data_IF_606775495347
#
_entry.id   IF_606775495347
#
_cell.length_a   1.000
_cell.length_b   1.000
_cell.length_c   1.000
_cell.angle_alpha   90.00
_cell.angle_beta   90.00
_cell.angle_gamma   90.00
#
_symmetry.space_group_name_H-M   'P 1'
#
loop_
_entity.id
_entity.type
_entity.pdbx_description
1 polymer ?
#
# COMPACT_ATOMS: atom_id res chain seq x y z
N UNK A 1 -21.23 -1.77 -24.55
CA UNK A 1 -21.11 -0.19 -24.50
C UNK A 1 -22.06 -0.23 -22.99
N UNK A 2 -21.92 -0.05 -21.68
CA UNK A 2 -22.34 0.64 -20.82
C UNK A 2 -22.38 1.72 -19.99
N UNK A 3 -23.72 2.59 -19.84
CA UNK A 3 -23.00 3.69 -19.28
C UNK A 3 -23.00 4.20 -17.99
N UNK A 4 -22.60 5.25 -17.28
CA UNK A 4 -22.58 5.12 -15.97
C UNK A 4 -23.91 6.27 -15.13
N UNK A 5 -24.27 5.48 -14.55
CA UNK A 5 -25.48 6.39 -14.29
C UNK A 5 -25.49 7.00 -12.99
N UNK A 6 -24.87 6.41 -12.28
CA UNK A 6 -24.46 7.43 -10.90
C UNK A 6 -23.09 6.93 -10.28
N UNK A 7 -22.52 8.17 -9.39
CA UNK A 7 -21.38 8.40 -9.14
C UNK A 7 -21.51 8.69 -7.64
N UNK A 8 -20.95 7.74 -6.55
CA UNK A 8 -21.17 8.43 -5.28
C UNK A 8 -19.96 8.24 -4.07
N UNK A 9 -19.39 9.01 -3.32
CA UNK A 9 -18.40 8.72 -2.38
C UNK A 9 -18.77 7.97 -1.12
N UNK A 10 -18.45 7.23 -0.58
CA UNK A 10 -18.75 6.14 0.02
C UNK A 10 -17.35 6.13 1.34
N UNK A 11 -17.85 6.92 2.86
CA UNK A 11 -16.32 6.70 3.72
C UNK A 11 -17.10 5.67 4.88
N UNK A 12 -16.36 5.02 5.22
CA UNK A 12 -16.32 4.18 6.20
C UNK A 12 -15.35 3.97 6.81
N UNK A 13 -15.49 4.04 8.50
CA UNK A 13 -14.54 4.11 9.56
C UNK A 13 -15.17 2.65 10.30
N UNK A 14 -13.41 1.73 10.31
CA UNK A 14 -13.73 0.56 10.88
C UNK A 14 -12.29 0.45 11.98
N UNK A 15 -12.08 -0.21 12.82
CA UNK A 15 -11.02 -0.34 14.02
C UNK A 15 -9.65 -1.17 13.42
N UNK A 16 -9.07 -1.12 13.70
CA UNK A 16 -7.66 -1.80 13.60
C UNK A 16 -7.92 -3.10 14.43
N UNK A 17 -7.15 -3.87 14.65
CA UNK A 17 -6.91 -5.07 15.50
C UNK A 17 -8.37 -5.91 15.32
N UNK A 18 -8.20 -6.91 16.79
CA UNK A 18 -9.38 -7.85 17.17
C UNK A 18 -9.37 -7.92 18.31
N UNK A 19 -10.52 -8.24 19.01
CA UNK A 19 -11.19 -8.57 20.26
C UNK A 19 -9.44 -9.58 21.32
N UNK A 20 -8.49 -10.13 20.64
CA UNK A 20 -7.64 -10.83 21.14
C UNK A 20 -6.62 -10.06 21.01
N UNK A 21 -6.22 -8.98 20.73
CA UNK A 21 -4.79 -8.06 20.69
C UNK A 21 -5.54 -6.50 20.91
N UNK A 22 -6.08 -6.64 21.91
CA UNK A 22 -6.56 -5.01 22.16
C UNK A 22 -5.16 -3.83 22.33
N UNK A 23 -3.85 -4.31 22.56
CA UNK A 23 -2.55 -3.92 22.44
C UNK A 23 -2.34 -3.26 21.36
N UNK A 24 -2.50 -3.98 20.26
CA UNK A 24 -2.12 -3.39 19.01
C UNK A 24 -2.80 -1.92 18.76
N UNK A 25 -4.21 -1.83 19.51
CA UNK A 25 -4.94 -0.38 19.60
C UNK A 25 -4.18 0.47 19.92
N UNK A 26 -3.62 0.26 20.86
CA UNK A 26 -2.54 1.10 21.75
C UNK A 26 -1.29 1.57 20.80
N UNK A 27 -1.13 0.75 19.54
CA UNK A 27 0.65 1.37 19.38
C UNK A 27 0.01 1.98 18.10
N UNK A 28 -1.21 2.17 17.84
CA UNK A 28 -1.33 3.11 16.21
C UNK A 28 -1.20 4.58 16.93
N UNK A 29 0.06 5.01 16.49
CA UNK A 29 -0.34 6.74 16.76
C UNK A 29 -1.17 7.44 16.13
N UNK A 30 -1.80 7.05 15.64
CA UNK A 30 -3.08 7.64 14.89
C UNK A 30 -4.27 7.31 15.50
N UNK A 31 -4.65 6.52 17.12
CA UNK A 31 -5.63 5.83 17.29
C UNK A 31 -5.96 4.79 16.83
N UNK A 32 -7.20 3.57 17.55
CA UNK A 32 -7.58 2.86 17.02
C UNK A 32 -8.20 2.32 15.98
N UNK A 33 -8.72 3.51 15.20
CA UNK A 33 -9.64 3.53 14.06
C UNK A 33 -8.98 4.19 12.60
N UNK A 34 -9.52 3.75 11.51
CA UNK A 34 -8.91 4.38 10.45
C UNK A 34 -10.41 4.40 9.30
N UNK A 35 -10.29 5.40 8.83
CA UNK A 35 -11.42 5.31 7.47
C UNK A 35 -10.90 5.39 6.18
N UNK A 36 -11.62 4.79 5.52
CA UNK A 36 -11.50 4.73 3.97
C UNK A 36 -12.34 5.71 3.08
N UNK A 37 -12.27 5.89 1.76
CA UNK A 37 -12.95 6.13 1.07
C UNK A 37 -13.20 5.11 -0.41
N UNK A 38 -14.48 4.96 -0.33
CA UNK A 38 -14.58 4.20 -1.54
C UNK A 38 -15.36 5.37 -2.85
N UNK A 39 -15.17 5.16 -4.00
CA UNK A 39 -15.90 5.18 -5.09
C UNK A 39 -16.94 4.82 -5.10
N UNK A 40 -18.18 4.57 -5.61
CA UNK A 40 -19.27 3.20 -6.13
C UNK A 40 -19.92 4.28 -7.24
N UNK A 41 -19.24 3.25 -8.84
CA UNK A 41 -19.75 3.84 -10.12
C UNK A 41 -21.03 2.76 -10.39
N UNK A 42 -22.23 3.44 -10.61
CA UNK A 42 -23.51 2.38 -10.88
C UNK A 42 -23.29 2.37 -12.34
N UNK A 43 -23.61 1.32 -12.93
CA UNK A 43 -23.87 1.39 -14.28
C UNK A 43 -25.77 1.39 -14.58
N UNK A 44 -25.93 1.62 -15.83
CA UNK A 44 -27.63 1.58 -16.40
C UNK A 44 -27.89 0.12 -15.85
N UNK A 45 -27.38 -0.52 -16.08
CA UNK A 45 -27.24 -2.21 -16.34
C UNK A 45 -27.78 -2.97 -14.77
N UNK A 46 -27.31 -2.10 -13.57
CA UNK A 46 -27.46 -2.31 -12.40
C UNK A 46 -25.59 -3.34 -11.58
N UNK A 47 -24.92 -3.31 -12.76
CA UNK A 47 -23.48 -3.69 -12.49
C UNK A 47 -22.96 -2.31 -11.39
N UNK A 48 -22.43 -2.51 -10.27
CA UNK A 48 -21.93 -1.71 -9.30
C UNK A 48 -20.18 -2.17 -9.36
N UNK A 49 -19.68 -0.57 -9.89
CA UNK A 49 -17.90 -0.77 -9.57
C UNK A 49 -17.40 -0.29 -8.07
N UNK A 50 -16.58 -1.00 -7.53
CA UNK A 50 -16.08 -0.14 -6.00
C UNK A 50 -14.29 0.03 -6.53
N UNK A 51 -13.56 1.48 -6.05
CA UNK A 51 -12.71 1.76 -6.02
C UNK A 51 -12.00 2.85 -4.49
N UNK A 52 -10.70 2.41 -4.31
CA UNK A 52 -10.81 3.23 -2.75
C UNK A 52 -9.32 4.21 -3.20
N UNK A 53 -9.54 5.29 -2.66
CA UNK A 53 -8.48 6.44 -2.29
C UNK A 53 -7.98 6.70 -1.61
N UNK A 54 -6.63 6.27 -1.27
CA UNK A 54 -5.24 7.24 -0.25
C UNK A 54 -6.04 7.97 0.38
N UNK A 55 -6.56 9.02 -0.12
CA UNK A 55 -6.78 10.13 0.78
C UNK A 55 -7.33 10.35 1.58
N UNK A 56 -8.48 9.53 1.31
CA UNK A 56 -9.18 9.76 2.62
C UNK A 56 -9.10 8.98 4.27
N UNK A 57 -8.18 8.41 4.19
CA UNK A 57 -7.20 8.26 4.96
C UNK A 57 -7.19 9.21 6.14
N UNK A 58 -6.52 10.60 5.40
CA UNK A 58 -5.98 11.92 5.85
C UNK A 58 -7.50 13.22 6.14
N UNK A 59 -7.54 13.34 4.81
CA UNK A 59 -8.76 14.08 4.30
C UNK A 59 -10.31 13.53 4.18
N UNK A 60 -10.66 12.76 4.59
CA UNK A 60 -11.93 12.29 4.25
C UNK A 60 -13.21 13.09 3.56
N UNK A 61 -13.31 14.16 3.88
CA UNK A 61 -14.38 15.10 3.20
C UNK A 61 -13.67 15.93 2.10
N UNK A 62 -12.32 16.29 2.04
CA UNK A 62 -11.44 16.45 0.45
C UNK A 62 -11.83 15.46 -0.65
N UNK A 63 -11.93 14.26 0.42
CA UNK A 63 -11.63 13.51 -1.28
C UNK A 63 -13.15 12.88 -1.30
N UNK A 64 -14.03 13.39 -0.67
CA UNK A 64 -15.92 13.01 -1.05
C UNK A 64 -16.00 14.26 -1.79
N UNK A 65 -15.78 15.96 -1.44
CA UNK A 65 -15.45 17.01 -2.67
C UNK A 65 -15.56 16.81 -3.61
N UNK A 66 -14.07 16.47 -4.09
CA UNK A 66 -13.36 16.02 -4.97
C UNK A 66 -14.58 14.95 -5.97
N UNK A 67 -14.43 14.06 -5.54
CA UNK A 67 -15.45 12.96 -6.20
C UNK A 67 -16.91 14.17 -6.42
N UNK A 68 -16.98 14.98 -5.46
CA UNK A 68 -18.36 15.21 -5.87
C UNK A 68 -18.12 16.09 -7.15
N UNK A 69 -17.56 17.11 -7.51
CA UNK A 69 -16.41 17.60 -8.40
C UNK A 69 -16.96 16.81 -9.68
N UNK A 70 -15.87 15.57 -9.47
CA UNK A 70 -15.42 14.77 -10.80
C UNK A 70 -16.56 14.04 -11.27
N UNK A 71 -17.87 13.88 -10.80
CA UNK A 71 -19.24 13.32 -11.05
C UNK A 71 -19.89 13.79 -12.07
N UNK A 72 -20.42 14.98 -12.57
CA UNK A 72 -21.18 15.51 -13.93
C UNK A 72 -20.00 15.59 -14.86
N UNK A 73 -19.13 14.94 -15.14
CA UNK A 73 -17.86 14.94 -16.38
C UNK A 73 -18.22 13.04 -16.75
N UNK A 74 -18.54 12.73 -15.92
CA UNK A 74 -18.69 10.89 -16.10
C UNK A 74 -20.08 10.80 -16.25
N UNK A 75 -20.96 11.02 -15.95
CA UNK A 75 -22.77 10.70 -15.77
C UNK A 75 -22.63 10.74 -17.24
N UNK A 76 -23.44 9.70 -17.74
CA UNK A 76 -24.06 8.76 -19.47
C UNK A 76 -23.14 8.72 -20.31
N UNK A 77 -21.59 9.17 -19.22
CA UNK A 77 -20.65 8.16 -20.32
C UNK A 77 -20.63 6.92 -20.64
N UNK A 78 -19.57 6.31 -21.62
CA UNK A 78 -19.48 5.09 -21.36
C UNK A 78 -18.34 4.44 -20.44
N UNK A 79 -18.62 3.57 -19.49
CA UNK A 79 -17.21 3.12 -18.37
C UNK A 79 -16.56 2.09 -18.99
N UNK A 80 -16.88 1.81 -20.54
CA UNK A 80 -15.68 0.68 -20.52
C UNK A 80 -14.80 2.11 -21.63
N UNK A 81 -14.86 2.73 -21.94
CA UNK A 81 -13.75 3.34 -22.82
C UNK A 81 -13.04 4.41 -21.31
N UNK A 82 -12.30 2.89 -20.57
CA UNK A 82 -11.56 3.83 -19.37
C UNK A 82 -10.43 4.77 -19.45
N UNK A 83 -9.67 4.87 -20.88
CA UNK A 83 -8.64 5.59 -20.72
C UNK A 83 -9.41 7.05 -21.16
N UNK A 84 -10.30 7.00 -21.74
CA UNK A 84 -11.17 8.30 -21.72
C UNK A 84 -11.45 9.23 -20.95
N UNK A 85 -12.51 8.60 -19.76
CA UNK A 85 -12.96 8.57 -18.74
C UNK A 85 -11.50 9.02 -17.63
N UNK A 86 -10.42 8.88 -17.70
CA UNK A 86 -9.19 9.11 -16.91
C UNK A 86 -8.56 10.26 -17.64
N UNK A 87 -8.79 10.51 -18.84
CA UNK A 87 -8.40 11.54 -19.66
C UNK A 87 -9.57 13.06 -18.95
N UNK A 88 -10.69 12.51 -19.61
CA UNK A 88 -11.93 13.56 -19.31
C UNK A 88 -11.63 14.23 -17.13
N UNK A 89 -10.96 12.98 -16.70
CA UNK A 89 -10.60 13.82 -15.03
C UNK A 89 -9.44 14.47 -15.22
N UNK A 90 -8.35 14.07 -15.84
CA UNK A 90 -7.62 15.01 -15.82
C UNK A 90 -7.66 16.30 -16.16
N UNK A 91 -8.39 16.51 -17.44
CA UNK A 91 -8.66 17.84 -18.09
C UNK A 91 -9.82 18.52 -17.00
N UNK A 92 -10.41 17.73 -15.58
CA UNK A 92 -11.37 18.75 -15.15
C UNK A 92 -10.20 19.31 -13.57
N UNK A 93 -9.26 18.46 -13.32
CA UNK A 93 -8.56 18.07 -12.17
C UNK A 93 -6.77 19.01 -12.38
N UNK A 94 -6.21 18.76 -13.45
CA UNK A 94 -4.85 19.00 -14.00
C UNK A 94 -4.60 20.31 -13.44
N UNK A 95 -5.18 21.50 -14.07
CA UNK A 95 -5.01 23.10 -13.78
C UNK A 95 -4.43 22.77 -12.04
N UNK A 96 -5.20 22.64 -11.13
CA UNK A 96 -4.78 22.63 -9.69
C UNK A 96 -4.41 21.41 -9.14
N UNK A 97 -4.61 20.44 -9.50
CA UNK A 97 -4.08 19.21 -9.08
C UNK A 97 -3.34 18.48 -9.96
N UNK A 98 -2.15 18.60 -10.44
CA UNK A 98 -1.39 18.17 -11.49
C UNK A 98 -1.33 17.39 -10.71
N UNK A 99 -0.64 17.16 -9.36
CA UNK A 99 -0.26 15.72 -8.66
C UNK A 99 -1.08 16.10 -7.23
N UNK A 100 -1.11 15.12 -6.49
CA UNK A 100 -1.58 15.11 -4.96
C UNK A 100 -2.97 15.12 -4.84
N UNK A 101 -3.56 15.42 -4.41
CA UNK A 101 -4.70 15.24 -3.85
C UNK A 101 -5.64 14.89 -5.00
N UNK A 102 -6.39 15.37 -5.83
CA UNK A 102 -6.75 14.65 -6.78
C UNK A 102 -6.78 13.63 -7.48
N UNK A 103 -5.26 12.97 -7.77
CA UNK A 103 -4.69 11.68 -8.03
C UNK A 103 -5.19 10.65 -7.60
N UNK A 104 -5.42 10.91 -6.37
CA UNK A 104 -6.23 9.93 -5.15
C UNK A 104 -7.45 9.70 -5.51
N UNK A 105 -8.24 10.59 -5.96
CA UNK A 105 -9.64 10.63 -6.30
C UNK A 105 -9.96 9.50 -7.91
N UNK A 106 -9.08 10.63 -8.71
CA UNK A 106 -8.77 9.70 -9.86
C UNK A 106 -8.48 8.49 -10.37
N UNK A 107 -7.81 8.16 -9.26
CA UNK A 107 -7.38 6.39 -8.97
C UNK A 107 -8.55 5.52 -8.41
N UNK A 108 -9.57 6.21 -7.45
CA UNK A 108 -10.17 5.43 -6.81
C UNK A 108 -11.84 5.35 -8.09
N UNK A 109 -11.69 6.93 -8.80
CA UNK A 109 -12.82 6.23 -9.55
C UNK A 109 -12.38 5.22 -11.04
N UNK A 110 -11.04 5.46 -11.73
CA UNK A 110 -10.37 4.63 -12.22
C UNK A 110 -10.66 3.24 -11.96
N UNK A 111 -10.59 2.59 -10.84
CA UNK A 111 -10.23 1.40 -10.38
C UNK A 111 -12.02 1.00 -10.02
N UNK A 112 -12.78 1.93 -10.06
CA UNK A 112 -14.21 1.55 -9.82
C UNK A 112 -14.70 1.28 -10.95
N UNK A 113 -14.19 2.11 -12.12
CA UNK A 113 -14.13 1.76 -13.54
C UNK A 113 -13.92 0.52 -14.30
N UNK A 114 -12.78 0.26 -13.48
CA UNK A 114 -12.57 -1.31 -13.73
C UNK A 114 -12.80 -2.47 -13.46
N UNK A 115 -13.40 -2.43 -12.17
CA UNK A 115 -13.65 -3.16 -11.60
C UNK A 115 -16.04 -3.22 -12.06
N UNK A 116 -16.48 -2.03 -12.24
CA UNK A 116 -17.60 -2.04 -13.23
C UNK A 116 -17.58 -2.88 -14.57
N UNK A 117 -16.40 -2.35 -15.30
CA UNK A 117 -16.19 -3.61 -16.65
C UNK A 117 -15.84 -5.12 -16.55
N UNK A 118 -15.05 -4.92 -15.58
CA UNK A 118 -14.93 -6.59 -15.66
C UNK A 118 -16.22 -6.98 -14.74
N UNK A 119 -16.73 -7.03 -14.13
CA UNK A 119 -17.51 -7.34 -13.13
C UNK A 119 -18.97 -7.86 -15.17
N UNK A 120 -19.09 -6.47 -15.18
CA UNK A 120 -20.22 -6.65 -16.61
C UNK A 120 -19.35 -7.44 -17.69
N UNK A 121 -18.19 -7.89 -17.93
CA UNK A 121 -17.81 -9.14 -18.57
C UNK A 121 -17.41 -10.39 -17.95
N UNK A 122 -17.61 -10.28 -16.81
CA UNK A 122 -17.93 -12.08 -16.01
C UNK A 122 -16.57 -12.28 -15.89
N UNK A 123 -15.51 -11.38 -15.61
CA UNK A 123 -14.39 -11.85 -15.61
C UNK A 123 -13.50 -10.96 -14.51
N UNK A 124 -12.09 -11.29 -13.56
CA UNK A 124 -11.30 -11.27 -12.97
C UNK A 124 -10.73 -9.63 -13.55
N UNK A 125 -9.99 -8.86 -13.05
CA UNK A 125 -10.05 -7.31 -13.44
C UNK A 125 -8.65 -7.34 -14.13
N UNK A 126 -7.81 -8.69 -13.42
CA UNK A 126 -6.89 -8.69 -14.07
C UNK A 126 -6.62 -9.12 -15.78
N UNK A 127 -7.70 -9.57 -15.82
CA UNK A 127 -7.89 -10.19 -17.45
C UNK A 127 -7.84 -8.95 -18.37
N UNK A 128 -8.51 -7.94 -17.97
CA UNK A 128 -8.71 -6.84 -19.13
C UNK A 128 -7.47 -5.80 -19.35
N UNK A 129 -6.59 -6.60 -18.37
CA UNK A 129 -4.87 -6.33 -18.70
C UNK A 129 -4.03 -7.17 -19.64
N UNK A 130 -4.50 -8.04 -19.69
CA UNK A 130 -4.38 -9.36 -20.55
C UNK A 130 -3.66 -10.38 -19.81
N UNK A 131 -4.69 -10.96 -18.67
CA UNK A 131 -4.66 -12.10 -17.80
C UNK A 131 -3.60 -12.28 -17.09
N UNK A 132 -3.53 -13.15 -16.63
CA UNK A 132 -2.19 -13.87 -15.39
C UNK A 132 -1.40 -15.03 -15.99
N UNK A 133 -0.45 -14.95 -16.06
CA UNK A 133 0.36 -16.35 -16.18
C UNK A 133 0.73 -17.07 -14.81
N UNK A 134 0.44 -16.81 -14.14
CA UNK A 134 0.57 -17.30 -12.48
C UNK A 134 -0.81 -17.45 -11.64
N UNK A 135 -0.75 -18.13 -11.20
CA UNK A 135 -1.50 -18.94 -10.12
C UNK A 135 -1.29 -18.31 -8.77
N UNK A 136 0.35 -17.73 -8.25
CA UNK A 136 0.51 -17.36 -7.49
C UNK A 136 1.76 -16.63 -7.44
N UNK A 137 1.97 -15.44 -6.19
CA UNK A 137 2.81 -14.60 -5.95
C UNK A 137 4.00 -14.63 -4.45
N UNK A 138 4.79 -14.67 -4.62
CA UNK A 138 5.29 -14.78 -3.28
C UNK A 138 5.25 -12.88 -2.33
N UNK A 139 5.03 -13.34 -1.29
CA UNK A 139 4.58 -12.33 -0.37
C UNK A 139 5.46 -12.15 0.72
N UNK A 140 5.66 -10.87 0.72
CA UNK A 140 6.12 -10.40 2.58
C UNK A 140 5.35 -9.96 3.47
N UNK A 141 5.38 -10.24 4.73
CA UNK A 141 4.73 -9.63 5.79
C UNK A 141 5.17 -8.18 5.74
N UNK A 142 4.12 -7.34 6.00
CA UNK A 142 4.47 -6.06 6.47
C UNK A 142 3.67 -5.64 7.80
N UNK A 143 4.20 -5.49 9.08
CA UNK A 143 3.71 -5.35 10.14
C UNK A 143 5.05 -4.09 11.05
N UNK A 144 5.47 -4.83 11.94
CA UNK A 144 6.38 -4.34 12.84
C UNK A 144 5.87 -3.05 13.62
N UNK A 145 4.72 -2.82 13.80
CA UNK A 145 4.42 -1.27 13.84
C UNK A 145 4.55 -1.39 15.79
N UNK A 146 4.26 -2.01 16.86
CA UNK A 146 4.36 -2.21 17.89
C UNK A 146 5.70 -2.38 18.59
N UNK A 147 6.13 -2.27 19.51
CA UNK A 147 7.49 -1.96 20.25
C UNK A 147 7.55 -2.77 21.14
N UNK A 148 7.10 -4.14 20.80
CA UNK A 148 7.52 -5.08 22.10
C UNK A 148 8.17 -6.13 21.36
N UNK A 149 9.34 -6.94 22.10
CA UNK A 149 10.03 -8.16 21.46
C UNK A 149 8.59 -9.51 21.34
N UNK A 150 7.58 -9.50 22.47
CA UNK A 150 6.38 -10.59 22.31
C UNK A 150 5.59 -10.48 21.14
N UNK A 151 5.29 -9.18 21.18
CA UNK A 151 4.62 -8.60 19.83
C UNK A 151 5.32 -9.29 18.36
N UNK A 152 6.54 -8.79 18.11
CA UNK A 152 7.60 -9.22 17.30
C UNK A 152 7.67 -10.62 16.72
N UNK A 153 7.68 -11.40 17.99
CA UNK A 153 7.91 -12.88 18.29
C UNK A 153 6.24 -13.29 17.33
N UNK A 154 5.53 -12.58 18.04
CA UNK A 154 3.58 -12.89 17.45
C UNK A 154 4.02 -13.10 16.12
N UNK A 155 4.11 -12.23 15.67
CA UNK A 155 4.15 -11.69 14.17
C UNK A 155 5.23 -12.61 13.22
N UNK A 156 5.86 -13.07 13.82
CA UNK A 156 7.54 -13.97 13.13
C UNK A 156 6.85 -15.37 13.07
N UNK A 157 5.84 -16.02 14.15
CA UNK A 157 5.03 -16.86 14.29
C UNK A 157 4.03 -17.10 13.79
N UNK A 158 3.51 -16.19 13.59
CA UNK A 158 2.22 -16.01 12.11
C UNK A 158 2.66 -16.00 10.86
N UNK A 159 4.15 -15.13 10.55
CA UNK A 159 4.73 -15.53 9.21
C UNK A 159 4.81 -16.57 9.08
N UNK A 160 5.50 -17.71 10.11
CA UNK A 160 6.18 -18.98 9.93
C UNK A 160 4.94 -19.96 9.62
N UNK A 161 3.75 -19.35 10.08
CA UNK A 161 2.47 -20.30 9.99
C UNK A 161 1.88 -20.65 8.87
N UNK A 162 2.02 -19.01 7.91
CA UNK A 162 1.62 -18.60 6.53
C UNK A 162 2.61 -19.43 5.70
N UNK A 163 4.14 -19.61 6.16
CA UNK A 163 4.76 -19.60 5.07
C UNK A 163 5.76 -18.58 4.58
N UNK A 164 5.55 -17.06 4.81
CA UNK A 164 6.23 -16.40 4.55
C UNK A 164 7.60 -16.56 4.70
N UNK A 165 8.42 -15.84 4.14
CA UNK A 165 10.32 -15.79 4.64
C UNK A 165 10.77 -14.52 4.01
N UNK A 166 9.76 -13.22 3.85
CA UNK A 166 10.07 -11.76 4.28
C UNK A 166 9.51 -10.91 5.10
N UNK A 167 9.79 -10.39 5.75
CA UNK A 167 9.37 -9.23 6.55
C UNK A 167 10.10 -8.01 6.73
N UNK A 168 8.42 -6.65 6.71
CA UNK A 168 8.63 -5.33 6.72
C UNK A 168 8.71 -4.60 7.76
N UNK A 169 9.44 -4.53 8.54
CA UNK A 169 8.78 -3.71 10.00
C UNK A 169 9.37 -2.36 9.53
N UNK A 170 8.94 -1.16 10.42
CA UNK A 170 8.97 0.22 10.80
C UNK A 170 9.87 0.39 11.79
N UNK A 171 11.06 1.25 11.31
CA UNK A 171 12.19 1.71 11.84
C UNK A 171 12.76 3.04 11.69
N UNK A 172 13.77 3.61 12.23
CA UNK A 172 13.94 4.98 12.05
C UNK A 172 15.17 5.22 12.59
N UNK A 173 16.03 5.79 12.14
CA UNK A 173 17.45 5.91 12.78
C UNK A 173 18.02 5.61 14.21
N UNK A 174 17.08 6.23 15.11
CA UNK A 174 17.52 5.90 16.57
C UNK A 174 17.33 4.16 17.02
N UNK A 175 16.53 3.66 16.00
CA UNK A 175 15.94 2.31 16.74
C UNK A 175 16.68 0.89 16.03
N UNK A 176 18.38 1.14 16.65
CA UNK A 176 19.75 0.51 15.98
C UNK A 176 19.51 -0.65 16.88
N UNK A 177 19.46 -0.71 17.88
CA UNK A 177 19.57 -1.93 19.26
C UNK A 177 17.87 -2.99 18.97
N UNK A 178 17.11 -2.22 18.71
CA UNK A 178 15.36 -2.76 18.13
C UNK A 178 15.64 -3.40 16.68
N UNK A 179 16.61 -2.93 15.84
CA UNK A 179 16.62 -3.71 14.14
C UNK A 179 16.91 -4.40 14.45
N UNK A 180 18.70 -4.61 15.11
CA UNK A 180 19.37 -5.51 15.39
C UNK A 180 19.00 -6.96 16.08
N UNK A 181 17.94 -6.52 17.20
CA UNK A 181 17.42 -7.63 17.53
C UNK A 181 16.53 -8.26 16.94
N UNK A 182 15.42 -7.19 16.16
CA UNK A 182 14.76 -7.64 15.24
C UNK A 182 15.51 -9.13 14.07
N UNK A 183 16.13 -8.19 13.57
CA UNK A 183 17.23 -8.92 12.57
C UNK A 183 17.65 -10.66 13.32
N UNK A 184 18.01 -10.97 14.21
CA UNK A 184 18.81 -11.96 14.74
C UNK A 184 17.69 -12.92 14.82
N UNK A 185 16.39 -12.60 15.75
CA UNK A 185 14.96 -12.92 16.50
C UNK A 185 14.47 -13.78 14.77
N UNK A 186 14.12 -13.17 13.37
CA UNK A 186 14.06 -13.34 12.70
C UNK A 186 14.58 -14.38 11.78
N UNK A 187 15.89 -14.16 11.78
CA UNK A 187 16.96 -14.94 11.65
C UNK A 187 16.96 -16.62 11.79
N UNK A 188 16.12 -16.82 13.02
CA UNK A 188 15.98 -17.97 13.69
C UNK A 188 14.53 -18.97 13.40
N UNK A 189 14.22 -18.23 12.89
CA UNK A 189 12.57 -18.40 11.69
C UNK A 189 12.83 -18.40 9.77
N UNK A 190 14.13 -18.55 9.59
CA UNK A 190 14.78 -18.40 8.39
C UNK A 190 13.69 -17.49 7.62
N UNK A 191 13.91 -15.89 8.35
CA UNK A 191 13.04 -15.16 7.80
C UNK A 191 13.78 -13.71 7.90
N UNK A 192 14.07 -12.89 6.41
CA UNK A 192 15.06 -12.04 5.81
C UNK A 192 13.76 -10.71 6.35
N UNK A 193 14.27 -9.86 6.67
CA UNK A 193 13.66 -8.59 7.41
C UNK A 193 14.04 -7.54 6.06
N UNK A 194 12.91 -6.43 5.69
CA UNK A 194 13.62 -4.95 4.90
C UNK A 194 12.49 -4.26 6.04
N UNK A 195 13.19 -3.02 5.97
CA UNK A 195 12.81 -1.78 7.04
C UNK A 195 12.02 -0.45 5.73
N UNK A 196 11.18 -0.33 6.71
CA UNK A 196 9.96 0.93 6.24
C UNK A 196 10.48 1.99 7.48
N UNK A 197 11.89 3.22 6.68
CA UNK A 197 11.34 3.72 7.49
C UNK A 197 10.68 5.31 7.78
N UNK A 198 9.43 5.38 6.79
CA UNK A 198 8.23 6.19 7.17
C UNK A 198 8.78 7.38 6.56
N UNK A 199 9.96 7.94 6.00
CA UNK A 199 10.11 9.59 6.00
C UNK A 199 9.64 10.28 4.66
N UNK A 200 8.36 9.69 4.17
CA UNK A 200 7.70 10.39 3.50
C UNK A 200 6.49 11.11 4.52
N UNK A 201 6.95 10.46 5.78
CA UNK A 201 5.37 11.09 6.99
C UNK A 201 6.61 12.34 7.85
N UNK A 202 7.83 12.31 7.90
CA UNK A 202 8.80 13.04 8.91
C UNK A 202 8.91 14.32 8.55
N UNK A 203 9.34 14.97 9.25
CA UNK A 203 9.73 16.36 9.72
C UNK A 203 10.75 17.02 10.96
N UNK A 204 12.01 16.88 10.23
CA UNK A 204 12.42 16.95 9.17
C UNK A 204 12.61 15.60 8.89
N UNK A 205 12.42 15.73 7.75
CA UNK A 205 13.27 13.71 7.54
C UNK A 205 14.62 13.40 7.27
N UNK A 206 14.91 12.43 7.51
CA UNK A 206 16.06 12.35 7.60
C UNK A 206 17.07 11.93 6.60
N UNK A 207 18.64 12.33 6.94
CA UNK A 207 19.59 12.50 5.27
C UNK A 207 20.07 11.07 5.19
N UNK A 208 20.70 11.47 4.05
CA UNK A 208 21.94 10.35 3.97
C UNK A 208 22.63 9.97 5.24
N UNK A 209 23.02 10.79 5.89
CA UNK A 209 24.68 10.48 6.68
C UNK A 209 23.99 9.76 7.89
N UNK A 210 22.65 10.18 8.21
CA UNK A 210 22.13 9.73 9.39
C UNK A 210 21.66 8.24 8.81
N UNK A 211 20.76 7.71 7.48
CA UNK A 211 20.96 6.20 7.23
C UNK A 211 21.74 5.46 6.89
N UNK A 212 23.21 6.14 6.39
CA UNK A 212 24.23 5.33 6.57
C UNK A 212 25.29 4.86 7.79
N UNK A 213 24.79 5.75 9.13
CA UNK A 213 24.99 5.60 10.22
C UNK A 213 23.92 4.39 10.70
N UNK A 214 22.87 4.38 10.79
CA UNK A 214 22.44 3.50 10.86
C UNK A 214 22.80 2.24 10.76
N UNK A 215 22.45 2.17 9.48
CA UNK A 215 23.10 0.59 8.89
C UNK A 215 24.49 0.11 9.06
N UNK A 216 25.40 1.29 9.28
CA UNK A 216 26.93 0.86 9.90
C UNK A 216 26.97 0.58 11.40
N UNK A 217 26.41 0.94 12.42
CA UNK A 217 25.75 0.91 14.02
C UNK A 217 25.00 -0.30 14.26
N UNK A 218 24.34 -1.16 13.07
CA UNK A 218 23.79 -2.14 12.95
C UNK A 218 24.57 -3.36 12.42
N UNK A 219 25.17 -2.91 11.43
CA UNK A 219 26.35 -4.09 10.97
C UNK A 219 27.79 -4.31 12.02
N UNK A 220 27.78 -3.48 13.51
CA UNK A 220 28.54 -3.54 14.23
C UNK A 220 28.24 -5.19 15.69
N UNK A 221 27.12 -4.58 15.42
CA UNK A 221 25.86 -5.91 16.24
C UNK A 221 25.37 -6.76 15.76
N UNK A 222 25.03 -6.59 14.59
CA UNK A 222 24.63 -7.96 13.58
C UNK A 222 25.30 -7.97 12.58
N UNK A 223 25.54 -9.90 11.87
CA UNK A 223 25.92 -9.74 10.72
C UNK A 223 24.42 -10.09 9.91
N UNK A 224 23.33 -10.16 10.26
CA UNK A 224 22.26 -10.35 9.29
C UNK A 224 22.31 -9.32 8.61
N UNK A 225 21.51 -9.72 7.43
CA UNK A 225 21.54 -8.60 6.29
C UNK A 225 20.16 -8.31 6.10
N UNK A 226 19.68 -6.63 5.88
CA UNK A 226 18.70 -5.94 5.64
C UNK A 226 18.57 -6.31 4.38
N UNK A 227 17.00 -6.52 3.94
CA UNK A 227 16.68 -7.29 2.51
C UNK A 227 16.44 -6.22 1.69
N UNK A 228 15.98 -4.64 2.04
CA UNK A 228 15.59 -3.16 1.54
C UNK A 228 15.50 -2.43 2.78
N UNK A 229 15.58 -1.21 2.13
CA UNK A 229 15.36 -0.09 2.92
C UNK A 229 14.18 0.67 1.78
N UNK A 230 12.85 1.12 2.70
CA UNK A 230 11.64 1.25 1.88
C UNK A 230 11.73 3.03 3.04
N UNK A 231 11.30 4.36 1.60
CA UNK A 231 11.38 5.18 2.16
C UNK A 231 12.66 5.85 3.42
N UNK A 232 13.27 5.59 2.91
CA UNK A 232 14.96 5.57 3.84
C UNK A 232 15.25 7.37 3.81
N UNK A 233 14.64 8.29 3.30
CA UNK A 233 14.78 9.72 3.08
C UNK A 233 14.19 10.20 2.34
N UNK A 234 13.66 11.86 3.26
CA UNK A 234 12.26 12.48 2.19
C UNK A 234 11.89 12.26 0.78
N UNK A 235 10.91 12.18 0.27
CA UNK A 235 10.48 11.50 -1.41
C UNK A 235 11.05 13.11 -1.82
N UNK A 236 11.44 14.00 -1.55
CA UNK A 236 11.45 15.18 -2.43
C UNK A 236 13.32 15.38 -2.52
N UNK A 237 14.15 14.55 -2.01
CA UNK A 237 15.36 14.27 -2.32
C UNK A 237 15.63 12.93 -2.88
N UNK A 238 15.24 12.93 -4.61
CA UNK A 238 15.85 12.05 -5.30
C UNK A 238 17.58 11.51 -5.50
N UNK A 239 18.15 12.69 -5.61
CA UNK A 239 19.84 12.37 -5.64
C UNK A 239 20.10 11.69 -4.35
N UNK A 240 19.87 11.95 -3.27
CA UNK A 240 19.98 10.85 -1.82
C UNK A 240 19.50 9.59 -1.75
N UNK A 241 18.53 9.51 -2.76
CA UNK A 241 18.21 8.00 -2.39
C UNK A 241 19.01 7.19 -3.88
N UNK A 242 19.60 7.95 -5.08
CA UNK A 242 20.77 7.16 -5.77
C UNK A 242 22.24 7.13 -4.67
N UNK A 243 22.54 8.09 -4.26
CA UNK A 243 23.93 8.15 -3.13
C UNK A 243 23.37 7.04 -2.47
N UNK A 244 22.64 6.36 -1.99
CA UNK A 244 22.29 5.76 -0.81
C UNK A 244 22.26 4.23 -1.77
N UNK A 245 21.74 4.05 -2.67
CA UNK A 245 21.80 3.23 -3.64
C UNK A 245 22.90 2.61 -3.36
N UNK A 246 24.41 3.40 -4.22
CA UNK A 246 25.47 3.84 -4.40
C UNK A 246 26.18 3.08 -3.27
N UNK A 247 25.96 3.35 -1.96
CA UNK A 247 26.76 3.87 -0.92
C UNK A 247 26.72 2.26 0.28
N UNK A 248 25.55 2.32 0.32
CA UNK A 248 25.48 1.44 1.62
C UNK A 248 25.26 -0.22 1.04
N UNK A 249 25.24 -0.68 0.18
CA UNK A 249 25.35 -1.95 -0.54
C UNK A 249 23.85 -3.00 0.19
N UNK A 250 22.97 -2.32 0.50
CA UNK A 250 21.25 -2.70 0.53
C UNK A 250 20.29 -1.95 -0.57
N UNK A 251 19.65 -2.93 -0.95
CA UNK A 251 18.28 -2.57 -1.63
C UNK A 251 17.54 -1.71 -1.32
N UNK A 252 17.43 -0.29 -1.85
CA UNK A 252 16.47 1.11 -1.78
C UNK A 252 15.48 1.17 -2.87
N UNK A 253 13.98 1.25 -2.02
CA UNK A 253 12.86 1.42 -2.66
C UNK A 253 11.89 2.28 -1.87
N UNK A 254 11.12 2.53 -2.61
CA UNK A 254 9.98 3.78 -2.44
C UNK A 254 8.89 3.91 -3.63
N UNK A 255 8.55 5.08 -3.28
CA UNK A 255 7.60 5.37 -4.37
C UNK A 255 5.99 5.46 -4.02
N UNK A 256 5.01 4.93 -2.51
CA UNK A 256 3.97 4.74 -2.33
C UNK A 256 3.43 6.20 -2.30
N UNK A 257 4.22 7.24 -2.07
CA UNK A 257 3.42 8.38 -2.45
C UNK A 257 3.37 9.19 -3.54
N UNK A 258 4.24 8.76 -4.59
CA UNK A 258 4.10 9.28 -6.03
C UNK A 258 3.13 9.50 -6.43
N UNK A 259 2.37 10.11 -7.14
CA UNK A 259 0.45 10.43 -7.31
C UNK A 259 0.80 10.68 -8.68
N UNK A 260 1.60 10.39 -9.70
CA UNK A 260 1.51 10.45 -11.07
C UNK A 260 2.44 9.98 -11.38
N UNK A 261 2.25 8.99 -12.46
CA UNK A 261 2.92 7.74 -13.34
C UNK A 261 3.84 8.26 -14.02
N UNK A 262 4.12 9.44 -14.65
CA UNK A 262 5.17 10.59 -15.24
C UNK A 262 6.30 10.46 -13.79
N UNK A 263 6.27 10.78 -12.53
CA UNK A 263 7.28 10.81 -12.00
C UNK A 263 7.99 10.16 -11.87
N UNK A 264 6.96 8.67 -11.41
CA UNK A 264 7.63 7.37 -10.82
C UNK A 264 8.36 6.79 -12.52
N UNK A 265 8.17 7.41 -13.59
CA UNK A 265 8.90 7.04 -14.42
C UNK A 265 10.15 7.84 -15.09
N UNK A 266 9.68 9.41 -14.56
CA UNK A 266 11.26 9.55 -14.56
C UNK A 266 12.04 9.25 -13.19
N UNK A 267 11.99 9.05 -12.16
CA UNK A 267 12.30 8.26 -11.00
C UNK A 267 13.37 6.94 -11.75
N UNK A 268 12.50 6.14 -12.37
CA UNK A 268 12.48 5.02 -12.74
C UNK A 268 14.20 5.16 -13.93
N UNK A 269 13.93 5.97 -14.93
CA UNK A 269 14.78 5.99 -15.63
C UNK A 269 16.02 6.92 -14.93
N UNK A 270 16.26 7.61 -14.11
CA UNK A 270 17.13 8.17 -13.58
C UNK A 270 17.67 7.35 -12.43
N UNK A 271 17.78 6.09 -12.52
CA UNK A 271 17.70 4.89 -11.45
C UNK A 271 18.02 5.52 -9.94
N UNK A 272 16.66 6.04 -9.34
CA UNK A 272 16.65 6.11 -7.91
C UNK A 272 16.87 5.34 -7.09
N UNK A 273 15.44 4.31 -7.70
CA UNK A 273 15.18 3.09 -6.73
C UNK A 273 15.82 1.95 -7.33
N UNK A 274 16.07 0.81 -6.58
CA UNK A 274 16.30 -1.18 -7.17
C UNK A 274 15.08 -1.42 -7.37
N UNK A 275 14.10 -1.21 -6.81
CA UNK A 275 12.88 -1.45 -7.04
C UNK A 275 11.83 -0.42 -6.37
N UNK A 276 10.54 0.06 -7.41
CA UNK A 276 9.58 0.59 -7.48
C UNK A 276 8.17 0.22 -6.39
N UNK A 277 7.93 0.81 -5.59
CA UNK A 277 6.29 0.57 -5.38
C UNK A 277 5.21 1.30 -5.15
N UNK A 278 4.54 1.07 -6.36
CA UNK A 278 3.53 2.58 -6.62
C UNK A 278 2.44 1.76 -6.31
N UNK A 279 1.11 2.45 -6.04
CA UNK A 279 -0.09 1.83 -5.14
C UNK A 279 -1.16 2.51 -6.34
N UNK A 280 -2.12 1.75 -6.72
CA UNK A 280 -2.76 1.92 -7.89
C UNK A 280 -3.88 2.87 -6.60
N UNK A 281 -4.17 3.32 -5.63
CA UNK A 281 -5.08 3.89 -5.02
C UNK A 281 -4.38 5.39 -4.94
N UNK A 282 -3.61 5.76 -5.32
CA UNK A 282 -2.39 6.76 -5.33
C UNK A 282 -2.23 7.56 -6.86
N UNK A 283 -1.57 6.77 -7.20
CA UNK A 283 -0.71 6.96 -8.54
C UNK A 283 -1.27 7.29 -9.87
N UNK A 284 -3.30 7.11 -10.26
CA UNK A 284 -3.71 7.21 -10.73
C UNK A 284 -4.15 6.00 -11.34
N UNK A 285 -4.64 5.05 -10.73
CA UNK A 285 -5.17 3.72 -10.72
C UNK A 285 -4.67 2.61 -10.96
N UNK A 286 -5.20 1.88 -11.52
CA UNK A 286 -4.57 0.13 -12.28
C UNK A 286 -3.79 0.49 -13.55
N UNK A 287 -4.81 1.43 -14.18
CA UNK A 287 -3.63 1.73 -15.71
C UNK A 287 -2.46 1.91 -15.41
N UNK A 288 -2.43 3.68 -14.51
CA UNK A 288 -0.82 4.02 -14.23
C UNK A 288 0.05 3.15 -13.76
N UNK A 289 -0.49 1.46 -13.02
CA UNK A 289 0.46 0.97 -12.45
C UNK A 289 0.72 -0.28 -13.57
N UNK A 290 -0.14 0.01 -14.60
CA UNK A 290 0.31 -1.08 -15.46
C UNK A 290 1.23 -0.31 -16.66
N UNK A 291 1.56 1.17 -16.43
CA UNK A 291 2.45 1.69 -17.44
C UNK A 291 4.06 1.68 -16.46
N UNK A 292 4.16 2.00 -14.99
CA UNK A 292 4.87 1.31 -14.65
C UNK A 292 5.82 0.22 -14.41
N UNK A 293 5.12 -0.82 -14.32
CA UNK A 293 5.40 -2.43 -15.21
C UNK A 293 5.85 -2.15 -16.19
N UNK A 294 5.33 -1.93 -17.11
CA UNK A 294 5.94 -1.26 -18.71
C UNK A 294 7.14 -1.15 -18.73
N UNK A 295 7.43 -0.11 -17.79
CA UNK A 295 9.07 1.12 -17.87
C UNK A 295 9.85 0.44 -17.12
N UNK A 296 9.88 0.09 -15.93
CA UNK A 296 10.42 -1.05 -14.73
C UNK A 296 11.17 -2.18 -15.55
N UNK A 297 9.99 -3.07 -16.59
CA UNK A 297 10.66 -3.64 -17.46
C UNK A 297 11.93 -3.20 -18.62
N UNK A 298 11.67 -2.28 -18.75
CA UNK A 298 12.67 -2.05 -20.16
C UNK A 298 14.15 -1.18 -19.26
N UNK A 299 13.75 -1.28 -18.03
CA UNK A 299 15.01 -0.82 -17.00
C UNK A 299 15.91 -1.92 -16.07
N UNK A 300 14.73 -2.83 -16.32
CA UNK A 300 15.36 -4.12 -15.57
C UNK A 300 15.25 -3.58 -14.00
N UNK A 301 14.66 -2.79 -13.42
CA UNK A 301 13.82 -2.66 -12.58
C UNK A 301 12.55 -3.60 -11.89
N UNK A 302 12.34 -3.87 -10.67
CA UNK A 302 11.63 -4.71 -10.59
C UNK A 302 10.36 -3.84 -9.70
N UNK A 303 9.21 -3.70 -9.67
CA UNK A 303 7.96 -3.16 -8.91
C UNK A 303 7.34 -4.06 -8.55
N UNK A 304 7.24 -3.81 -7.01
CA UNK A 304 6.54 -4.36 -6.36
C UNK A 304 5.39 -2.93 -5.46
N UNK A 305 3.86 -3.95 -5.82
CA UNK A 305 2.92 -2.94 -5.21
C UNK A 305 3.11 -2.75 -4.30
N UNK A 306 2.69 -1.09 -3.49
CA UNK A 306 2.57 -0.81 -2.34
C UNK A 306 0.93 -1.65 -2.18
N UNK A 307 0.79 -2.18 -1.01
CA UNK A 307 -0.73 -2.42 -0.48
C UNK A 307 -1.22 -2.70 0.72
N UNK A 308 -0.66 -1.29 1.12
CA UNK A 308 -1.15 -0.54 2.66
C UNK A 308 -2.34 0.19 2.50
N UNK A 309 -3.28 -0.19 2.16
CA UNK A 309 -4.79 0.29 2.12
C UNK A 309 -5.55 -0.08 2.60
N UNK A 310 -7.17 0.23 2.07
CA UNK A 310 -8.27 -0.81 2.78
C UNK A 310 -8.46 -1.90 1.50
N UNK A 311 -9.41 -2.60 1.97
CA UNK A 311 -9.36 -3.97 1.11
C UNK A 311 -9.73 -3.58 -0.22
N UNK A 312 -10.44 -2.90 -0.65
CA UNK A 312 -10.49 -2.24 -2.27
C UNK A 312 -9.56 -1.62 -2.94
N UNK A 313 -8.08 -1.31 -2.09
CA UNK A 313 -6.79 -0.86 -2.40
C UNK A 313 -5.65 -2.09 -2.56
N UNK A 314 -5.95 -2.75 -1.63
CA UNK A 314 -5.34 -4.32 -1.91
C UNK A 314 -5.24 -4.79 -2.83
N UNK A 315 -6.81 -5.10 -3.34
CA UNK A 315 -7.27 -5.93 -3.86
C UNK A 315 -6.89 -5.30 -5.31
N UNK A 316 -6.89 -3.94 -5.34
CA UNK A 316 -6.62 -3.73 -7.27
C UNK A 316 -5.14 -3.64 -7.20
N UNK A 317 -4.43 -3.36 -6.36
CA UNK A 317 -2.93 -3.50 -6.36
C UNK A 317 -2.52 -5.09 -6.40
N UNK A 318 -2.88 -6.06 -5.78
CA UNK A 318 -2.79 -8.09 -6.49
C UNK A 318 -3.43 -7.90 -7.40
N UNK A 319 -4.49 -7.76 -8.04
CA UNK A 319 -4.87 -7.47 -10.15
C UNK A 319 -4.05 -6.91 -11.05
N UNK A 320 -3.35 -5.68 -10.06
CA UNK A 320 -2.18 -5.43 -10.85
C UNK A 320 -0.92 -6.07 -10.92
N UNK A 321 -0.04 -6.92 -9.95
CA UNK A 321 0.70 -7.68 -9.55
C UNK A 321 0.56 -8.91 -10.53
N UNK A 322 -0.58 -9.65 -10.65
CA UNK A 322 -1.24 -10.78 -11.42
C UNK A 322 -1.11 -10.27 -12.73
N UNK A 323 -1.44 -9.12 -13.43
CA UNK A 323 -1.44 -8.87 -14.25
C UNK A 323 -0.24 -8.33 -15.35
N UNK A 324 0.60 -8.28 -14.46
CA UNK A 324 2.22 -8.07 -15.15
C UNK A 324 3.05 -8.95 -14.41
N UNK A 325 2.68 -9.95 -14.00
CA UNK A 325 3.62 -11.46 -13.82
C UNK A 325 4.66 -10.59 -12.88
N UNK A 326 4.05 -10.15 -11.37
CA UNK A 326 4.82 -9.76 -10.34
C UNK A 326 5.75 -10.74 -9.76
N UNK A 327 6.32 -10.72 -8.88
CA UNK A 327 7.35 -11.37 -8.59
C UNK A 327 6.95 -11.57 -6.73
N UNK A 328 6.94 -10.35 -6.31
CA UNK A 328 6.62 -9.93 -5.04
C UNK A 328 5.38 -9.24 -4.51
N UNK A 329 4.54 -9.12 -3.83
CA UNK A 329 3.77 -8.71 -2.99
C UNK A 329 3.61 -8.10 -1.36
N UNK A 330 3.55 -7.30 -1.00
CA UNK A 330 2.97 -6.81 0.12
C UNK A 330 1.95 -7.30 0.76
N UNK A 331 1.90 -8.03 1.78
CA UNK A 331 0.78 -8.34 2.66
C UNK A 331 0.59 -7.79 4.07
N UNK A 332 -0.18 -6.84 4.21
CA UNK A 332 -0.38 -6.15 5.51
C UNK A 332 -0.97 -7.72 6.79
N UNK A 333 0.03 -7.20 7.52
CA UNK A 333 -0.49 -8.57 8.70
C UNK A 333 -1.39 -7.78 9.81
N UNK A 334 -1.57 -6.68 9.50
CA UNK A 334 -2.27 -6.20 11.03
C UNK A 334 -3.42 -6.41 10.67
N UNK A 335 -4.83 -6.76 11.64
CA UNK A 335 -5.93 -6.77 11.43
C UNK A 335 -6.82 -5.60 10.81
N UNK A 336 -6.95 -5.51 9.93
CA UNK A 336 -8.36 -4.21 9.83
C UNK A 336 -10.10 -5.14 9.59
N UNK A 337 -10.58 -4.86 10.13
CA UNK A 337 -12.42 -5.04 10.49
C UNK A 337 -12.79 -5.50 8.61
N UNK A 338 -12.67 -4.19 7.99
CA UNK A 338 -13.12 -4.23 6.95
C UNK A 338 -12.70 -5.12 6.15
N UNK A 339 -11.47 -5.42 6.10
CA UNK A 339 -10.86 -6.39 5.12
C UNK A 339 -11.19 -7.86 5.34
N UNK A 340 -11.48 -8.19 6.71
CA UNK A 340 -12.43 -9.49 6.84
C UNK A 340 -13.82 -10.11 6.85
N UNK A 341 -14.57 -8.68 6.36
CA UNK A 341 -15.91 -8.48 5.66
C UNK A 341 -16.19 -8.43 4.22
N UNK A 342 -14.77 -7.90 3.95
CA UNK A 342 -14.73 -7.19 2.20
C UNK A 342 -14.06 -8.14 1.54
N UNK A 343 -13.03 -8.97 1.44
CA UNK A 343 -11.92 -9.91 0.84
C UNK A 343 -12.86 -11.45 0.71
N UNK A 344 -13.82 -11.99 1.53
CA UNK A 344 -15.04 -12.61 0.49
C UNK A 344 -14.34 -13.73 0.40
N UNK A 345 -12.63 -14.59 1.41
CA UNK A 345 -12.11 -15.59 0.55
C UNK A 345 -11.01 -15.23 -0.64
N UNK A 346 -11.29 -13.91 -1.28
CA UNK A 346 -10.12 -14.04 -2.26
C UNK A 346 -9.16 -13.13 -2.29
N UNK A 347 -8.57 -12.65 -0.82
CA UNK A 347 -7.10 -12.46 -0.18
C UNK A 347 -7.41 -14.01 0.57
N UNK A 348 -6.02 -14.69 -0.63
CA UNK A 348 -6.11 -15.95 0.23
C UNK A 348 -4.46 -16.06 0.31
N UNK A 349 -3.72 -17.01 1.06
CA UNK A 349 -2.59 -16.74 1.08
C UNK A 349 -2.08 -18.44 1.48
N UNK A 350 -0.72 -19.27 0.78
CA UNK A 350 -0.60 -20.70 0.92
C UNK A 350 0.97 -20.61 0.60
N UNK A 351 1.77 -21.12 1.88
CA UNK A 351 2.99 -21.43 1.43
C UNK A 351 3.60 -19.81 0.92
N UNK A 352 3.05 -18.91 2.06
CA UNK A 352 3.81 -17.60 1.91
C UNK A 352 3.97 -16.89 0.20
N UNK A 353 2.70 -17.51 -0.33
CA UNK A 353 2.49 -16.90 -1.27
C UNK A 353 1.28 -16.51 -1.41
N UNK A 354 0.47 -15.30 -2.37
CA UNK A 354 -1.01 -14.86 -2.58
C UNK A 354 -1.32 -15.55 -3.45
N UNK A 355 -2.51 -16.14 -3.63
CA UNK A 355 -3.26 -17.60 -4.48
C UNK A 355 -3.76 -15.76 -5.71
N UNK A 356 -3.78 -15.93 -6.74
CA UNK A 356 -4.80 -15.41 -7.70
C UNK A 356 -6.02 -15.43 -7.46
N UNK A 357 -6.56 -13.93 -6.94
CA UNK A 357 -8.27 -13.28 -7.47
C UNK A 357 -9.13 -14.47 -8.40
N UNK A 358 -10.00 -14.85 -7.86
CA UNK A 358 -10.96 -15.51 -8.92
C UNK A 358 -12.11 -15.34 -9.10
N UNK A 359 -12.17 -14.35 -8.53
CA UNK A 359 -13.92 -13.28 -8.57
C UNK A 359 -14.12 -12.15 -9.53
N UNK A 360 -15.18 -12.34 -10.21
CA UNK A 360 -15.30 -11.31 -11.36
C UNK A 360 -15.09 -9.89 -10.65
N UNK A 361 -14.51 -8.66 -11.57
CA UNK A 361 -14.11 -7.90 -10.58
C UNK A 361 -12.35 -7.27 -9.85
N UNK A 362 -12.78 -6.82 -9.07
CA UNK A 362 -11.57 -6.72 -8.20
C UNK A 362 -11.28 -8.13 -7.63
N UNK A 363 -11.98 -8.18 -6.94
CA UNK A 363 -12.79 -9.47 -5.79
C UNK A 363 -13.23 -8.94 -4.61
N UNK A 364 -14.02 -8.00 -4.96
CA UNK A 364 -14.48 -7.61 -3.27
C UNK A 364 -16.04 -7.92 -3.43
N UNK A 365 -16.41 -8.09 -2.34
CA UNK A 365 -17.60 -7.93 -1.60
C UNK A 365 -18.23 -6.61 -1.07
N UNK A 366 -19.03 -5.93 -1.19
CA UNK A 366 -19.68 -5.02 -0.71
C UNK A 366 -21.03 -4.74 -0.46
N UNK A 367 -21.76 -4.85 0.55
CA UNK A 367 -22.85 -4.35 0.56
C UNK A 367 -23.98 -3.30 1.60
N UNK A 368 -25.17 -2.87 1.40
CA UNK A 368 -25.39 -1.92 2.32
C UNK A 368 -25.70 -1.80 3.96
N UNK A 369 -25.45 -3.41 3.82
CA UNK A 369 -25.36 -3.87 5.80
C UNK A 369 -23.71 -3.25 6.21
N UNK A 370 -22.54 -3.65 5.41
CA UNK A 370 -21.34 -2.73 5.81
C UNK A 370 -21.48 -1.74 5.58
N UNK A 371 -21.89 -0.70 4.96
CA UNK A 371 -22.22 0.57 4.77
C UNK A 371 -22.39 1.28 6.10
N UNK A 372 -23.70 0.93 6.47
CA UNK A 372 -24.19 0.67 8.11
C UNK A 372 -23.36 0.65 9.40
N UNK A 373 -22.79 -0.47 9.18
CA UNK A 373 -22.26 -1.17 10.21
C UNK A 373 -20.75 -0.41 10.24
N UNK A 374 -19.98 0.09 9.36
CA UNK A 374 -18.83 0.98 9.69
C UNK A 374 -19.32 2.44 9.05
N UNK A 375 -20.11 2.98 9.08
CA UNK A 375 -20.78 4.35 8.86
C UNK A 375 -19.41 5.44 9.41
N UNK A 376 -19.42 6.63 8.60
CA UNK A 376 -18.26 7.36 9.31
C UNK A 376 -18.06 8.05 10.01
N UNK A 377 -16.90 7.99 11.02
CA UNK A 377 -16.49 8.46 11.95
C UNK A 377 -15.12 9.45 12.17
N UNK A 378 -15.92 11.03 12.51
CA UNK A 378 -14.62 12.24 12.37
C UNK A 378 -13.29 12.34 13.19
N UNK A 379 -13.96 11.54 14.57
CA UNK A 379 -12.53 10.87 14.92
C UNK A 379 -11.39 9.93 14.42
N UNK A 380 -11.97 8.85 13.20
CA UNK A 380 -11.18 8.19 13.02
C UNK A 380 -10.65 8.85 11.75
N UNK A 381 -9.85 10.06 11.77
CA UNK A 381 -9.17 10.26 10.68
C UNK A 381 -7.75 10.65 11.11
N UNK A 382 -6.46 10.10 10.22
CA UNK A 382 -5.20 10.04 10.34
C UNK A 382 -4.64 11.71 10.69
N UNK A 383 -4.08 11.73 11.78
CA UNK A 383 -3.33 13.06 11.60
C UNK A 383 -1.66 12.80 11.01
N UNK A 384 -1.46 13.62 9.76
CA UNK A 384 0.09 13.45 9.62
C UNK A 384 0.93 14.15 10.28
N UNK A 385 0.91 14.45 11.86
CA UNK A 385 1.47 14.76 12.67
C UNK A 385 1.71 13.39 13.54
N UNK A 386 2.85 12.52 13.48
CA UNK A 386 3.17 11.48 14.00
C UNK A 386 3.80 12.20 15.37
N UNK A 387 2.47 11.55 16.12
CA UNK A 387 3.04 12.18 17.94
C UNK A 387 4.34 11.06 18.05
N UNK A 388 5.15 11.82 19.04
CA UNK A 388 6.44 11.18 19.40
C UNK A 388 5.79 9.42 20.21
N UNK A 389 6.72 8.52 19.94
CA UNK A 389 6.21 7.39 19.99
C UNK A 389 7.61 7.15 21.44
N UNK A 390 6.88 7.24 22.46
CA UNK A 390 7.31 6.07 23.47
C UNK A 390 8.04 4.95 23.61
N UNK A 391 9.38 5.31 22.78
CA UNK A 391 10.06 3.88 22.48
C UNK A 391 10.52 3.35 23.81
N UNK A 392 10.60 1.84 24.06
CA UNK A 392 11.10 0.98 25.42
C UNK A 392 12.78 1.61 25.32
N UNK A 393 13.10 1.96 26.25
CA UNK A 393 15.15 2.03 26.68
C UNK A 393 15.45 0.86 25.91
N UNK A 394 17.08 1.69 25.70
CA UNK A 394 17.93 0.32 24.66
C UNK A 394 18.30 -0.60 25.55
N UNK A 395 18.18 -0.25 26.73
CA UNK A 395 18.63 -1.87 27.77
C UNK A 395 17.52 -2.72 27.55
N UNK A 396 15.89 -2.61 27.32
CA UNK A 396 14.71 -3.35 26.64
C UNK A 396 15.39 -4.07 25.47
N UNK A 397 15.96 -3.58 24.83
CA UNK A 397 16.30 -4.58 23.45
C UNK A 397 17.69 -5.01 23.94
N UNK A 398 18.88 -4.92 24.76
CA UNK A 398 19.61 -5.84 25.28
C UNK A 398 19.42 -6.99 25.02
N UNK A 399 20.09 -7.94 24.11
CA UNK A 399 19.73 -9.74 24.97
C UNK A 399 21.18 -10.23 25.15
N UNK A 400 21.70 -10.96 25.58
CA UNK A 400 22.61 -12.27 26.16
C UNK A 400 23.38 -12.38 24.68
N UNK A 401 22.59 -12.32 23.76
CA UNK A 401 23.02 -12.56 22.35
C UNK A 401 23.09 -12.14 21.70
N UNK A 402 23.12 -10.79 21.50
CA UNK A 402 23.64 -9.52 20.96
C UNK A 402 25.11 -9.00 20.98
N UNK A 403 26.16 -9.31 19.84
CA UNK A 403 27.84 -9.11 19.93
C UNK A 403 27.96 -7.44 20.93
#
# INVERSE_FOLDING_TARGET
MSKIESIRCILLSASYGNANHPEILECFPNGPKRTIGLVEVLLENGVKGYGEGYLAVFAPKVFKSITDLCKPYLIGKDCFDIRRRVADLCSVCDYWSLQGAARHVTSAIEIALVDAKSKSLKCPAYDLFGGSKTDEIEAYGSGGICDTKDHFREELDLLNSLGIKKYKIRAVKEDILRTAWILEEAAKHGIEVGIDMCQNLADPPQKVEDVTHYVDEIKKISDKKILFLEEAIGPTNPEGFKELRKSIGIQICGGEVITTPFEMIERIKNNIYDFVQPDASVIGGMTAVMEIFSETKKHNIDTVVHAWGGPVAIMANYQCAFACHGKLVEYPMIPFKLEEEMFSDQRRIQNGKVLKPTADGIGIYFSDDIEHRYDFDDEAVYSCVVAERGQPPDEYWKDNNLK
#
